data_IF_732704370364
#
_entry.id   IF_732704370364
#
_cell.length_a   1.000
_cell.length_b   1.000
_cell.length_c   1.000
_cell.angle_alpha   90.00
_cell.angle_beta   90.00
_cell.angle_gamma   90.00
#
_symmetry.space_group_name_H-M   'P 1'
#
loop_
_entity.id
_entity.type
_entity.pdbx_description
1 polymer ?
#
# COMPACT_ATOMS: atom_id res chain seq x y z
N UNK A 1 -3.35 2.79 -5.95
CA UNK A 1 -4.26 2.37 -4.43
C UNK A 1 -4.76 3.34 -3.95
N UNK A 2 -3.93 4.46 -3.22
CA UNK A 2 -4.46 5.71 -2.18
C UNK A 2 -5.75 5.96 -2.91
N UNK A 3 -5.63 6.28 -4.23
CA UNK A 3 -7.22 6.97 -5.10
C UNK A 3 -7.98 6.25 -5.03
N UNK A 4 -7.83 4.88 -4.88
CA UNK A 4 -9.20 4.07 -4.85
C UNK A 4 -9.80 3.81 -3.30
N UNK A 5 -8.58 4.17 -1.91
CA UNK A 5 -9.08 4.03 -0.80
C UNK A 5 -9.78 5.45 -0.26
N UNK A 6 -9.66 6.25 -1.22
CA UNK A 6 -10.25 7.72 -0.72
C UNK A 6 -12.15 7.55 0.08
N UNK A 7 -12.33 7.64 1.46
CA UNK A 7 -11.63 8.85 1.79
C UNK A 7 -10.37 8.56 2.94
N UNK A 8 -10.19 7.11 3.27
CA UNK A 8 -8.87 6.53 4.13
C UNK A 8 -7.50 6.97 3.31
N UNK A 9 -6.98 7.44 4.10
CA UNK A 9 -5.40 7.66 4.45
C UNK A 9 -4.53 6.51 4.93
N UNK A 10 -3.83 6.06 4.40
CA UNK A 10 -2.22 5.06 4.37
C UNK A 10 -1.51 5.86 5.32
N UNK A 11 -0.78 5.03 6.29
CA UNK A 11 0.96 5.13 6.75
C UNK A 11 1.76 4.53 6.25
N UNK A 12 2.87 4.37 6.12
CA UNK A 12 3.74 4.08 5.35
C UNK A 12 4.10 2.53 5.50
N UNK A 13 3.24 1.67 6.73
CA UNK A 13 3.30 0.34 6.84
C UNK A 13 2.61 -0.02 6.16
N UNK A 14 1.24 0.31 6.10
CA UNK A 14 -0.02 0.06 5.45
C UNK A 14 0.01 0.19 3.57
N UNK A 15 0.87 1.30 3.49
CA UNK A 15 1.32 1.23 1.62
C UNK A 15 2.03 -0.05 1.27
N UNK A 16 3.33 -0.59 2.14
CA UNK A 16 3.74 -1.70 1.85
C UNK A 16 3.01 -2.51 1.67
N UNK A 17 2.39 -2.84 2.78
CA UNK A 17 1.51 -3.68 2.72
C UNK A 17 0.24 -4.17 1.42
N UNK A 18 -0.05 -3.11 0.77
CA UNK A 18 -1.47 -2.50 0.05
C UNK A 18 -0.21 -2.42 -1.61
N UNK A 19 1.19 -2.27 -1.43
CA UNK A 19 1.66 -2.54 -2.37
C UNK A 19 2.14 -3.77 -2.95
N UNK A 20 2.46 -4.73 -1.85
CA UNK A 20 2.36 -5.99 -1.72
C UNK A 20 0.98 -6.76 -2.57
N UNK A 21 0.63 -6.45 -1.44
CA UNK A 21 -1.12 -7.26 -1.71
C UNK A 21 -1.58 -7.03 -2.81
N UNK A 22 -2.12 -5.67 -3.50
CA UNK A 22 -2.36 -5.39 -4.94
C UNK A 22 -1.83 -6.18 -6.12
N UNK A 23 -0.25 -6.92 -5.93
CA UNK A 23 -0.02 -7.34 -6.96
C UNK A 23 -0.19 -9.20 -6.76
N UNK A 24 -0.75 -9.41 -5.59
CA UNK A 24 -0.64 -10.76 -5.02
C UNK A 24 -2.20 -11.17 -4.11
N UNK A 25 -3.32 -10.25 -4.98
CA UNK A 25 -4.80 -10.48 -4.93
C UNK A 25 -5.20 -11.88 -4.47
N UNK A 26 -5.19 -12.78 -5.43
CA UNK A 26 -5.34 -14.65 -5.19
C UNK A 26 -5.11 -14.86 -3.82
N UNK A 27 -4.19 -14.44 -3.52
CA UNK A 27 -3.50 -14.87 -2.23
C UNK A 27 -4.64 -14.59 -0.85
N UNK A 28 -5.35 -13.90 -1.28
CA UNK A 28 -6.26 -13.47 -0.38
C UNK A 28 -8.12 -13.45 -0.85
N UNK A 29 -8.29 -13.93 -1.43
CA UNK A 29 -9.33 -14.26 -2.15
C UNK A 29 -10.22 -13.61 -3.45
N UNK A 30 -8.68 -12.45 -3.73
CA UNK A 30 -9.34 -12.06 -4.87
C UNK A 30 -9.18 -12.20 -6.18
N UNK A 31 -9.17 -11.39 -7.57
CA UNK A 31 -8.75 -10.84 -8.21
C UNK A 31 -7.48 -12.04 -8.95
N UNK A 32 -6.83 -12.45 -10.12
CA UNK A 32 -5.40 -12.69 -10.55
C UNK A 32 -4.71 -12.07 -10.15
N UNK A 33 -3.73 -12.64 -9.28
CA UNK A 33 -2.33 -12.14 -8.61
C UNK A 33 -1.27 -11.64 -10.34
N UNK A 34 -1.35 -10.23 -10.39
CA UNK A 34 -0.37 -9.67 -11.11
C UNK A 34 0.97 -10.47 -11.66
N UNK A 35 1.78 -10.55 -10.00
CA UNK A 35 2.79 -11.20 -9.88
C UNK A 35 2.82 -12.40 -9.99
N UNK A 36 3.37 -13.59 -10.78
CA UNK A 36 3.52 -15.23 -10.31
C UNK A 36 4.06 -15.37 -9.17
N UNK A 37 3.79 -16.55 -8.17
CA UNK A 37 4.19 -16.80 -6.99
C UNK A 37 6.42 -17.32 -6.82
N UNK A 38 6.44 -16.35 -6.50
CA UNK A 38 7.75 -16.52 -6.04
C UNK A 38 8.32 -16.81 -4.49
N UNK A 39 8.69 -17.50 -4.25
CA UNK A 39 9.14 -18.15 -3.51
C UNK A 39 10.42 -17.66 -2.38
N UNK A 40 10.01 -16.30 -2.01
CA UNK A 40 11.11 -16.16 -1.24
C UNK A 40 10.53 -14.45 -0.59
N UNK A 41 9.55 -14.66 0.52
CA UNK A 41 8.37 -13.73 0.85
C UNK A 41 9.43 -12.84 1.40
N UNK A 42 10.18 -13.01 2.98
CA UNK A 42 10.54 -12.44 4.05
C UNK A 42 11.25 -11.03 3.40
N UNK A 43 12.61 -11.18 2.74
CA UNK A 43 13.51 -10.59 2.08
C UNK A 43 13.09 -9.32 1.53
N UNK A 44 11.81 -9.73 0.41
CA UNK A 44 11.40 -8.49 -0.31
C UNK A 44 11.02 -7.40 0.59
N UNK A 45 10.27 -7.50 1.47
CA UNK A 45 9.65 -6.57 2.13
C UNK A 45 10.56 -5.38 2.71
N UNK A 46 11.91 -5.45 3.41
CA UNK A 46 12.45 -4.63 3.62
C UNK A 46 13.20 -3.83 2.68
N UNK A 47 13.40 -4.49 1.36
CA UNK A 47 13.58 -3.68 -0.11
C UNK A 47 12.57 -3.15 -0.36
N UNK A 48 11.45 -3.47 -0.09
CA UNK A 48 9.73 -3.13 -0.64
C UNK A 48 9.53 -1.43 -0.13
N UNK A 49 10.10 -1.65 1.55
CA UNK A 49 9.63 -0.16 2.23
C UNK A 49 10.71 0.83 2.00
N UNK A 50 11.79 0.66 1.58
CA UNK A 50 12.49 2.07 0.90
C UNK A 50 12.26 2.17 -0.27
N UNK A 51 12.11 1.14 -1.48
CA UNK A 51 11.14 1.38 -2.65
C UNK A 51 9.78 2.29 -2.61
N UNK A 52 8.92 1.46 -1.69
CA UNK A 52 7.33 2.30 -1.42
C UNK A 52 7.74 3.99 -1.02
N UNK A 53 8.34 3.81 0.12
CA UNK A 53 8.96 5.29 0.81
C UNK A 53 9.56 6.03 -0.50
N UNK A 54 10.36 6.11 -1.01
CA UNK A 54 11.50 6.81 -2.30
C UNK A 54 10.01 7.19 -3.53
N UNK A 55 9.00 5.81 -3.62
CA UNK A 55 8.32 6.25 -4.72
C UNK A 55 6.92 7.37 -4.21
N UNK A 56 6.63 7.37 -2.82
CA UNK A 56 5.48 8.49 -2.10
C UNK A 56 5.84 9.80 -1.99
N UNK A 57 7.89 9.68 -1.69
CA UNK A 57 8.51 11.06 -2.39
C UNK A 57 8.27 11.26 -3.22
N UNK A 58 8.54 10.63 -4.31
CA UNK A 58 8.71 11.29 -5.80
C UNK A 58 6.97 11.60 -5.73
N UNK A 59 6.11 10.92 -5.78
CA UNK A 59 4.74 11.01 -6.35
C UNK A 59 4.64 12.45 -5.43
N UNK A 60 4.55 12.48 -4.39
CA UNK A 60 4.93 13.86 -3.30
C UNK A 60 5.27 15.32 -4.06
N UNK A 61 6.41 14.69 -4.59
CA UNK A 61 7.16 16.31 -5.58
C UNK A 61 6.03 16.43 -7.12
N UNK A 62 5.42 15.28 -7.43
CA UNK A 62 4.34 15.34 -8.88
C UNK A 62 3.02 15.58 -8.33
N UNK A 63 2.80 16.43 -6.92
CA UNK A 63 1.53 16.50 -6.80
C UNK A 63 0.27 15.29 -6.93
N UNK A 64 0.76 14.40 -7.11
CA UNK A 64 0.10 12.88 -6.74
C UNK A 64 -0.65 12.43 -5.46
N UNK A 65 0.23 12.79 -4.51
CA UNK A 65 0.34 12.21 -3.22
C UNK A 65 -0.04 13.64 -2.58
N UNK A 66 -0.37 13.53 -1.24
CA UNK A 66 -0.56 14.48 -0.26
C UNK A 66 0.08 13.68 1.29
N UNK A 67 0.95 14.65 1.99
CA UNK A 67 1.06 14.08 3.23
C UNK A 67 0.74 14.77 4.44
N UNK A 68 0.19 14.38 5.56
CA UNK A 68 -0.27 14.66 6.44
C UNK A 68 0.36 13.94 7.52
N UNK A 69 0.88 15.13 8.26
CA UNK A 69 1.31 14.98 9.89
C UNK A 69 0.16 14.93 10.81
N UNK A 70 0.26 13.97 11.59
CA UNK A 70 -0.69 13.68 12.45
C UNK A 70 -0.25 13.13 14.04
N UNK A 71 -0.74 13.27 15.26
CA UNK A 71 -0.22 12.82 16.58
C UNK A 71 0.55 11.11 16.30
N UNK A 72 -0.57 10.26 15.37
CA UNK A 72 -0.05 9.17 15.14
C UNK A 72 1.15 8.90 14.23
N UNK A 73 2.07 10.03 13.97
CA UNK A 73 2.51 9.57 12.62
C UNK A 73 2.36 10.44 11.29
N UNK A 74 2.79 10.19 9.96
CA UNK A 74 2.52 10.41 8.62
C UNK A 74 1.68 9.38 8.12
N UNK A 75 0.92 10.22 7.78
CA UNK A 75 -0.40 9.74 6.42
C UNK A 75 -0.20 10.20 5.65
N UNK A 76 -0.30 9.43 4.41
CA UNK A 76 -0.56 9.53 2.53
C UNK A 76 -2.12 9.71 2.33
N UNK A 77 -2.40 10.16 1.46
CA UNK A 77 -3.74 10.32 0.81
C UNK A 77 -3.20 10.29 -0.97
N UNK A 78 -4.32 10.31 -1.69
CA UNK A 78 -4.42 11.03 -3.05
C UNK A 78 -4.19 11.99 -3.11
N UNK A 79 -4.34 12.88 -3.75
CA UNK A 79 -4.26 14.56 -4.26
C UNK A 79 -5.40 14.35 -5.36
N UNK A 80 -6.04 14.88 -5.49
CA UNK A 80 -6.98 15.01 -6.14
C UNK A 80 -7.11 15.32 -7.59
N UNK A 81 -5.58 15.36 -7.84
CA UNK A 81 -4.97 15.39 -9.13
C UNK A 81 -4.67 14.07 -9.77
N UNK A 82 -4.65 13.03 -8.73
CA UNK A 82 -4.02 11.80 -8.80
C UNK A 82 -5.10 10.88 -9.70
N UNK A 83 -6.46 11.00 -9.62
CA UNK A 83 -7.48 10.77 -10.78
C UNK A 83 -7.33 10.44 -11.90
N UNK A 84 -6.74 11.57 -12.58
CA UNK A 84 -6.96 12.15 -13.75
C UNK A 84 -5.34 11.30 -14.16
N UNK A 85 -4.09 11.26 -13.50
CA UNK A 85 -3.22 10.65 -13.86
C UNK A 85 -3.24 9.05 -14.30
N UNK A 86 -4.08 8.73 -13.35
CA UNK A 86 -4.34 7.24 -13.17
C UNK A 86 -5.24 7.06 -14.29
N UNK A 87 -6.07 7.95 -14.95
CA UNK A 87 -6.89 7.29 -15.94
C UNK A 87 -6.11 7.22 -17.48
N UNK A 88 -5.14 7.85 -17.29
CA UNK A 88 -4.28 7.79 -18.83
C UNK A 88 -3.43 6.20 -18.54
N UNK A 89 -3.38 5.74 -17.69
CA UNK A 89 -2.86 4.44 -17.15
C UNK A 89 -3.89 3.09 -18.25
N UNK A 90 -3.35 3.45 -19.38
CA UNK A 90 -4.62 2.36 -20.43
C UNK A 90 -3.95 0.83 -20.74
N UNK A 91 -2.45 0.57 -20.30
CA UNK A 91 -2.20 -1.03 -20.70
C UNK A 91 -2.85 -1.40 -20.29
N UNK A 92 -3.02 -2.93 -20.62
CA UNK A 92 -3.47 -4.20 -20.04
C UNK A 92 -3.08 -4.39 -18.49
N UNK A 93 -1.88 -4.50 -18.39
CA UNK A 93 -0.92 -4.41 -16.69
C UNK A 93 -1.68 -3.60 -16.16
N UNK A 94 -1.86 -2.08 -16.43
CA UNK A 94 -2.52 -0.77 -15.54
C UNK A 94 -3.79 -0.97 -15.69
N UNK A 95 -4.71 -1.60 -16.24
CA UNK A 95 -6.13 -2.15 -16.56
C UNK A 95 -6.43 -2.81 -15.04
N UNK A 96 -5.70 -3.93 -15.09
CA UNK A 96 -5.55 -5.26 -14.10
C UNK A 96 -5.20 -5.11 -12.57
N UNK A 97 -4.40 -3.84 -12.79
CA UNK A 97 -3.91 -3.15 -11.61
C UNK A 97 -5.11 -2.18 -10.88
N UNK A 98 -5.49 -1.70 -11.77
CA UNK A 98 -6.73 -1.20 -10.84
C UNK A 98 -7.79 -1.82 -10.78
N UNK A 99 -8.20 -2.74 -10.88
CA UNK A 99 -9.11 -4.05 -10.84
C UNK A 99 -9.10 -4.35 -9.55
N UNK A 100 -7.48 -4.73 -9.41
CA UNK A 100 -6.90 -5.42 -7.99
C UNK A 100 -7.33 -4.10 -7.12
N UNK A 101 -6.81 -3.05 -7.04
CA UNK A 101 -7.08 -1.43 -6.42
C UNK A 101 -8.33 -1.52 -5.71
N UNK A 102 -9.37 -1.94 -6.83
CA UNK A 102 -10.81 -1.78 -6.52
C UNK A 102 -11.56 -2.70 -5.91
N UNK A 103 -10.91 -4.49 -6.13
CA UNK A 103 -11.17 -5.06 -5.36
C UNK A 103 -10.97 -4.71 -3.89
N UNK A 104 -9.68 -4.78 -3.66
CA UNK A 104 -9.21 -4.13 -2.21
C UNK A 104 -9.69 -2.88 -1.55
N UNK A 105 -10.35 -1.78 -2.25
CA UNK A 105 -11.08 -0.60 -1.80
C UNK A 105 -12.41 -1.07 -1.02
N UNK A 106 -13.31 -1.73 -2.23
CA UNK A 106 -14.42 -2.56 -1.62
C UNK A 106 -13.65 -4.08 -0.31
N UNK A 107 -12.96 -4.12 -0.17
CA UNK A 107 -12.98 -5.09 1.16
C UNK A 107 -12.22 -4.15 2.44
N UNK A 108 -12.00 -3.29 2.27
CA UNK A 108 -11.69 -2.11 3.17
C UNK A 108 -12.72 -0.92 3.06
N UNK A 109 -13.73 -0.80 2.21
CA UNK A 109 -15.06 -0.09 2.90
C UNK A 109 -16.27 -1.28 2.92
N UNK A 110 -16.15 -2.45 2.96
CA UNK A 110 -17.17 -3.71 3.78
C UNK A 110 -17.09 -3.69 5.23
N UNK A 111 -15.77 -4.24 5.06
CA UNK A 111 -15.29 -4.82 6.35
C UNK A 111 -14.53 -4.02 7.54
N UNK A 112 -14.19 -2.77 6.58
CA UNK A 112 -13.06 -1.51 7.87
C UNK A 112 -11.68 -1.84 7.55
N UNK A 113 -11.39 -1.09 6.98
CA UNK A 113 -9.13 -1.10 7.28
C UNK A 113 -8.35 -1.76 8.07
N UNK A 114 -8.78 -1.63 9.55
CA UNK A 114 -8.21 -2.41 10.74
C UNK A 114 -8.91 -4.18 10.27
N UNK A 115 -10.08 -4.09 10.08
CA UNK A 115 -10.54 -5.49 9.77
C UNK A 115 -9.80 -6.37 8.93
N UNK A 116 -9.56 -5.83 7.48
CA UNK A 116 -8.95 -5.58 6.33
C UNK A 116 -7.04 -6.56 6.69
N UNK A 117 -6.37 -4.98 7.32
CA UNK A 117 -5.24 -5.49 7.72
C UNK A 117 -5.20 -6.90 8.44
N UNK A 118 -6.18 -7.16 9.57
CA UNK A 118 -6.16 -8.20 10.32
C UNK A 118 -6.22 -9.40 9.35
N UNK A 119 -7.47 -9.57 8.22
CA UNK A 119 -7.38 -10.40 7.41
C UNK A 119 -5.93 -11.21 6.47
N UNK A 120 -5.69 -9.93 5.76
CA UNK A 120 -4.40 -10.14 5.34
C UNK A 120 -3.59 -10.93 6.23
N UNK A 121 -3.15 -10.25 7.34
CA UNK A 121 -2.09 -11.04 8.04
C UNK A 121 -2.08 -12.17 8.40
N UNK A 122 -3.92 -12.64 8.45
CA UNK A 122 -3.65 -14.13 8.61
C UNK A 122 -3.53 -14.93 7.39
N UNK A 123 -3.76 -14.34 6.15
CA UNK A 123 -3.11 -15.33 4.99
C UNK A 123 -1.94 -15.07 4.99
N UNK A 124 -1.18 -14.03 4.58
CA UNK A 124 0.23 -13.98 4.47
C UNK A 124 1.72 -14.36 5.32
N UNK A 125 0.66 -14.50 6.33
CA UNK A 125 1.60 -14.64 7.61
C UNK A 125 2.05 -13.78 8.45
N UNK A 126 3.04 -13.33 9.04
CA UNK A 126 3.55 -12.60 10.27
C UNK A 126 4.79 -11.65 9.42
N UNK A 127 4.26 -10.50 8.94
CA UNK A 127 4.94 -9.97 8.20
C UNK A 127 5.69 -8.38 9.21
N UNK A 128 5.22 -8.57 10.82
CA UNK A 128 5.70 -7.54 11.65
C UNK A 128 6.72 -7.15 12.05
N UNK A 129 7.73 -8.06 11.61
CA UNK A 129 9.14 -7.67 11.62
C UNK A 129 9.65 -7.03 10.37
N UNK A 130 9.16 -6.99 9.01
CA UNK A 130 9.68 -6.14 8.32
C UNK A 130 9.12 -4.35 9.13
N UNK A 131 7.98 -4.60 10.15
CA UNK A 131 7.12 -3.29 10.58
C UNK A 131 7.41 -2.83 11.46
N UNK A 132 8.57 -3.63 12.56
CA UNK A 132 9.26 -3.27 13.77
C UNK A 132 9.81 -1.56 13.53
N UNK A 133 8.70 -0.27 14.06
CA UNK A 133 9.39 1.17 14.35
C UNK A 133 10.29 1.09 14.62
N UNK A 134 11.59 1.47 13.93
CA UNK A 134 12.39 1.65 14.51
C UNK A 134 12.34 3.30 15.16
N UNK A 135 12.52 3.16 16.79
CA UNK A 135 12.06 4.19 17.20
C UNK A 135 13.40 4.57 17.25
N UNK A 136 13.48 6.22 16.69
CA UNK A 136 14.37 7.03 16.34
C UNK A 136 15.23 6.93 17.34
N UNK A 137 16.29 6.77 17.41
CA UNK A 137 17.67 6.67 18.88
C UNK A 137 17.63 7.96 19.32
N UNK A 138 17.10 8.41 20.49
CA UNK A 138 17.17 9.26 21.13
C UNK A 138 18.09 9.28 21.64
N UNK A 139 19.70 9.87 21.18
CA UNK A 139 21.17 9.73 21.96
C UNK A 139 21.11 11.01 21.66
N UNK A 140 20.83 12.12 23.04
CA UNK A 140 21.77 13.01 23.54
C UNK A 140 22.85 12.58 23.37
N UNK A 141 24.12 13.72 23.20
CA UNK A 141 25.03 14.35 22.97
C UNK A 141 25.78 15.48 23.44
#
# INVERSE_FOLDING_TARGET
>A
MLEKLRPEAADLAEMVLLDHVVVHTADIGGPPSLHPDLSDRKGELLVRRRLVERSLDLMRRCHLVDQEITDQGVLYRASDEAAGYIELLETHYSQKLKDCADWIALQVRSVGKHQFKNFVRTQIGDWTEAFSTTSGTSLQG
#
